data_IF_705558497102
#
_entry.id   IF_705558497102
#
_cell.length_a   1.000
_cell.length_b   1.000
_cell.length_c   1.000
_cell.angle_alpha   90.00
_cell.angle_beta   90.00
_cell.angle_gamma   90.00
#
_symmetry.space_group_name_H-M   'P 1'
#
loop_
_entity.id
_entity.type
_entity.pdbx_description
1 polymer ?
#
# COMPACT_ATOMS: atom_id res chain seq x y z
N UNK A 1 -6.31 16.44 4.65
CA UNK A 1 -6.10 16.15 3.83
C UNK A 1 -5.32 15.02 3.84
N UNK A 2 -4.89 14.07 3.41
CA UNK A 2 -4.13 12.99 3.49
C UNK A 2 -3.14 12.61 2.24
N UNK A 3 -1.94 12.63 2.43
CA UNK A 3 -0.80 12.60 1.21
C UNK A 3 -0.59 11.44 1.21
N UNK A 4 0.05 11.33 -0.23
CA UNK A 4 0.25 9.92 -0.62
C UNK A 4 1.26 9.18 0.18
N UNK A 5 1.38 8.12 0.94
CA UNK A 5 2.20 7.51 1.80
C UNK A 5 3.49 7.17 1.16
N UNK A 6 3.35 6.62 -0.02
CA UNK A 6 4.57 6.36 -0.88
C UNK A 6 5.72 7.26 -1.66
N UNK A 7 4.65 8.93 -1.44
CA UNK A 7 5.56 9.98 -1.96
C UNK A 7 6.34 10.01 -0.45
N UNK A 8 6.27 9.39 0.43
CA UNK A 8 7.49 9.85 1.39
C UNK A 8 8.01 8.46 2.56
N UNK A 9 8.48 8.18 1.57
CA UNK A 9 8.93 6.54 2.00
C UNK A 9 9.96 6.21 3.33
N UNK A 10 10.90 7.23 3.05
CA UNK A 10 11.63 6.82 4.54
C UNK A 10 10.87 6.98 6.27
N UNK A 11 9.78 8.47 5.89
CA UNK A 11 9.17 7.81 7.07
C UNK A 11 7.99 7.30 6.90
N UNK A 12 7.32 6.67 6.22
CA UNK A 12 6.58 5.27 6.10
C UNK A 12 7.27 4.22 6.43
N UNK A 13 8.29 3.76 5.77
CA UNK A 13 9.38 2.73 6.30
C UNK A 13 9.36 2.95 7.51
N UNK A 14 9.52 4.04 8.42
CA UNK A 14 9.59 4.11 10.12
C UNK A 14 9.14 3.51 10.74
N UNK A 15 8.02 3.85 10.22
CA UNK A 15 6.18 3.62 10.80
C UNK A 15 6.17 2.18 10.61
N UNK A 16 5.88 1.65 9.31
CA UNK A 16 5.92 0.29 8.97
C UNK A 16 6.68 -0.55 9.73
N UNK A 17 8.01 -0.53 9.91
CA UNK A 17 8.78 -1.28 11.06
C UNK A 17 8.31 -1.28 12.20
N UNK A 18 8.34 0.09 13.20
CA UNK A 18 7.92 0.13 14.33
C UNK A 18 6.20 -0.67 14.44
N UNK A 19 5.36 -0.47 13.29
CA UNK A 19 3.91 -1.19 13.95
C UNK A 19 4.43 -2.63 13.58
N UNK A 20 5.04 -3.19 12.92
CA UNK A 20 5.41 -4.69 12.58
C UNK A 20 6.30 -5.04 13.82
N UNK A 21 7.17 -4.39 14.72
CA UNK A 21 7.59 -4.86 15.64
C UNK A 21 6.36 -5.02 16.65
N UNK A 22 5.64 -4.46 16.43
CA UNK A 22 4.21 -4.48 17.56
C UNK A 22 3.66 -5.83 17.31
N UNK A 23 3.06 -6.27 15.62
CA UNK A 23 2.55 -7.53 15.73
C UNK A 23 1.44 -6.69 14.81
N UNK A 24 1.57 -5.82 14.42
CA UNK A 24 0.53 -4.97 14.20
C UNK A 24 0.08 -5.73 12.40
N UNK A 25 -1.09 -5.91 12.11
CA UNK A 25 -1.37 -5.85 10.63
C UNK A 25 -1.59 -5.21 9.59
N UNK A 26 -0.91 -4.39 8.64
CA UNK A 26 -0.74 -3.40 8.11
C UNK A 26 -1.27 -3.03 6.79
N UNK A 27 -2.41 -2.26 7.25
CA UNK A 27 -3.13 -2.14 5.53
C UNK A 27 -2.67 -0.70 5.26
N UNK A 28 -2.43 -0.53 3.74
CA UNK A 28 -1.76 0.13 3.16
C UNK A 28 -2.57 0.57 2.14
N UNK A 29 -3.38 2.40 1.69
CA UNK A 29 -4.00 2.89 0.95
C UNK A 29 -3.32 3.51 0.05
N UNK A 30 -3.36 3.64 -1.56
CA UNK A 30 -2.30 4.05 -2.37
C UNK A 30 -3.23 4.25 -3.29
N UNK A 31 -2.89 5.90 -4.07
CA UNK A 31 -3.54 5.61 -5.35
C UNK A 31 -2.84 5.45 -6.06
N UNK A 32 -1.56 4.87 -6.16
CA UNK A 32 -0.76 4.27 -6.93
C UNK A 32 -1.48 2.99 -7.03
N UNK A 33 -1.17 1.97 -8.37
CA UNK A 33 -0.98 0.67 -8.41
C UNK A 33 0.16 0.00 -8.08
N UNK A 34 0.25 -1.23 -7.64
CA UNK A 34 1.96 -2.06 -7.22
C UNK A 34 2.49 -1.78 -8.50
N UNK A 35 2.30 -1.89 -9.61
CA UNK A 35 2.99 -1.69 -10.89
C UNK A 35 3.74 -0.91 -10.62
N UNK A 36 2.69 0.91 -10.67
CA UNK A 36 4.33 1.64 -10.76
C UNK A 36 4.52 2.12 -9.19
N UNK A 37 4.39 1.36 -8.61
CA UNK A 37 5.46 1.44 -6.94
C UNK A 37 6.30 0.70 -7.06
N UNK A 38 6.42 -0.37 -8.14
CA UNK A 38 7.38 -1.66 -8.56
C UNK A 38 8.07 -0.61 -9.70
N UNK A 39 7.69 -0.74 -10.88
CA UNK A 39 8.62 0.45 -11.56
C UNK A 39 9.36 1.65 -11.03
N UNK A 40 9.13 2.34 -9.82
CA UNK A 40 10.03 3.25 -9.28
C UNK A 40 11.35 2.41 -8.41
N UNK A 41 11.45 1.59 -8.68
CA UNK A 41 12.82 0.66 -8.37
C UNK A 41 13.19 1.25 -7.51
N UNK A 42 12.80 1.73 -6.42
CA UNK A 42 13.01 2.12 -4.79
C UNK A 42 12.96 0.88 -4.15
N UNK A 43 14.15 0.57 -3.06
CA UNK A 43 14.42 -0.30 -2.34
C UNK A 43 13.43 -0.07 -0.68
N UNK A 44 13.21 1.18 -1.26
CA UNK A 44 13.05 1.69 0.36
C UNK A 44 11.17 1.36 0.35
N UNK A 45 10.47 1.47 -0.86
CA UNK A 45 9.27 1.38 -1.27
C UNK A 45 9.58 -0.70 -1.36
N UNK A 46 10.05 -0.96 -1.91
CA UNK A 46 10.28 -2.85 -1.89
C UNK A 46 10.37 -3.45 -0.40
N UNK A 47 10.98 -2.28 0.64
CA UNK A 47 11.23 -2.99 1.51
C UNK A 47 9.55 -2.88 2.55
N UNK A 48 8.76 -1.32 2.30
CA UNK A 48 7.64 -1.09 2.49
C UNK A 48 6.53 -1.99 2.30
N UNK A 49 6.47 -2.50 0.87
CA UNK A 49 5.40 -3.85 0.22
C UNK A 49 5.76 -4.77 0.58
N UNK A 50 7.09 -5.03 1.30
CA UNK A 50 7.28 -6.53 2.06
C UNK A 50 7.01 -6.78 3.41
N UNK A 51 6.78 -5.90 3.91
CA UNK A 51 6.10 -6.03 5.01
C UNK A 51 4.61 -5.22 5.22
N UNK A 52 3.65 -5.12 4.18
CA UNK A 52 2.67 -4.67 3.90
C UNK A 52 2.12 -6.03 3.85
N UNK A 53 0.74 -6.39 4.69
CA UNK A 53 -0.37 -7.77 4.22
C UNK A 53 -1.26 -7.33 3.49
N UNK A 54 -1.92 -6.09 3.64
CA UNK A 54 -2.78 -6.00 2.67
C UNK A 54 -2.21 -4.60 1.66
N UNK A 55 -2.52 -4.26 0.52
CA UNK A 55 -2.32 -3.09 -0.44
C UNK A 55 -3.70 -2.69 -1.20
N UNK A 56 -4.21 -1.73 -0.29
CA UNK A 56 -5.27 -1.00 -1.35
C UNK A 56 -4.94 0.02 -2.51
N UNK A 57 -4.87 -0.57 -3.68
CA UNK A 57 -4.22 0.44 -4.53
C UNK A 57 -5.26 0.45 -5.54
N UNK A 58 -4.74 2.53 -6.30
CA UNK A 58 -4.99 2.85 -7.21
C UNK A 58 -5.81 3.82 -7.10
N UNK A 59 -6.04 5.03 -8.11
CA UNK A 59 -6.91 6.29 -7.65
C UNK A 59 -7.94 5.79 -7.28
N UNK A 60 -9.03 6.85 -6.68
CA UNK A 60 -10.06 7.09 -6.34
C UNK A 60 -11.00 7.73 -7.29
N UNK A 61 -11.91 6.89 -8.22
CA UNK A 61 -12.96 7.35 -8.91
C UNK A 61 -14.32 7.48 -8.29
N UNK A 62 -15.10 8.90 -8.74
CA UNK A 62 -15.99 9.02 -8.14
C UNK A 62 -17.42 8.24 -8.76
N UNK A 63 -16.75 7.73 -9.93
CA UNK A 63 -18.17 7.28 -11.23
C UNK A 63 -18.29 6.05 -10.37
N UNK A 64 -17.09 5.08 -9.98
CA UNK A 64 -17.17 3.61 -9.50
C UNK A 64 -17.53 3.91 -7.87
N UNK A 65 -17.66 4.73 -7.43
CA UNK A 65 -17.79 4.99 -5.70
C UNK A 65 -18.51 3.82 -5.47
N UNK A 66 -20.25 3.81 -5.84
CA UNK A 66 -21.12 2.96 -6.01
C UNK A 66 -21.52 1.52 -5.53
N UNK A 67 -20.10 1.23 -6.64
CA UNK A 67 -20.02 -0.57 -7.07
C UNK A 67 -18.48 -0.74 -5.77
N UNK A 68 -18.09 0.05 -4.85
CA UNK A 68 -16.72 -0.30 -4.45
C UNK A 68 -16.25 -1.15 -3.59
N UNK A 69 -17.75 -1.46 -2.93
CA UNK A 69 -17.43 -2.78 -1.91
C UNK A 69 -17.05 -2.67 -0.66
N UNK A 70 -16.33 -3.43 0.32
CA UNK A 70 -15.72 -2.84 1.58
C UNK A 70 -14.43 -2.52 1.16
N UNK A 71 -13.93 -1.96 2.34
CA UNK A 71 -12.42 -0.76 2.29
C UNK A 71 -12.04 -0.37 0.92
N UNK A 72 -13.26 0.01 -0.25
CA UNK A 72 -12.95 0.61 -1.28
C UNK A 72 -13.34 1.98 -1.24
N UNK A 73 -12.63 3.07 -1.95
CA UNK A 73 -13.14 4.32 -2.61
C UNK A 73 -14.37 3.89 -3.31
N UNK A 74 -13.23 3.37 -4.59
CA UNK A 74 -14.04 2.86 -5.96
C UNK A 74 -13.73 1.90 -6.40
N UNK A 75 -14.75 0.53 -7.14
CA UNK A 75 -14.41 -0.22 -7.77
C UNK A 75 -13.34 -0.92 -8.29
N UNK A 76 -12.58 0.12 -8.78
CA UNK A 76 -11.50 0.24 -9.60
C UNK A 76 -10.01 -0.57 -8.96
N UNK A 77 -10.53 -0.17 -7.54
CA UNK A 77 -9.29 -0.48 -6.30
C UNK A 77 -9.33 -1.81 -5.99
N UNK A 78 -8.06 -2.40 -6.06
CA UNK A 78 -7.67 -3.90 -5.62
C UNK A 78 -7.50 -4.17 -4.80
N UNK A 79 -7.55 -5.14 -3.84
CA UNK A 79 -7.02 -5.80 -2.87
C UNK A 79 -6.01 -6.77 -2.77
N UNK A 80 -5.04 -6.25 -2.61
CA UNK A 80 -3.71 -7.16 -2.83
C UNK A 80 -2.67 -7.86 -1.36
N UNK A 81 -3.03 -8.79 -1.66
CA UNK A 81 -2.83 -9.45 -0.01
C UNK A 81 -0.81 -9.74 -0.07
N UNK A 82 -0.52 -9.49 0.80
CA UNK A 82 1.19 -9.86 0.50
C UNK A 82 1.59 -9.12 -0.50
N UNK A 83 1.79 -7.75 -0.96
CA UNK A 83 1.91 -7.67 -2.25
C UNK A 83 2.96 -8.04 -3.23
N UNK A 84 4.13 -8.15 -2.36
CA UNK A 84 5.54 -8.59 -2.49
C UNK A 84 5.95 -9.91 -1.84
N UNK A 85 7.19 -10.45 -2.02
CA UNK A 85 7.13 -11.93 -1.17
C UNK A 85 8.38 -11.23 -0.12
N UNK A 86 8.45 -11.99 1.26
CA UNK A 86 9.43 -11.21 2.33
C UNK A 86 10.52 -11.88 1.78
N UNK A 87 11.56 -11.35 1.18
CA UNK A 87 12.72 -11.97 1.28
C UNK A 87 13.23 -12.25 2.76
N UNK A 88 13.29 -13.74 2.91
CA UNK A 88 13.99 -13.73 4.51
C UNK A 88 15.58 -13.24 4.49
N UNK A 89 15.89 -13.00 5.78
CA UNK A 89 17.06 -12.56 6.19
C UNK A 89 17.89 -13.79 6.57
#
# INVERSE_FOLDING_TARGET
MGGEPFDQPESLLHLVEKLKTKGCHLVIYSGYTLEILLERKSEIINRILAKTDLLIDGAFVRELAERAGEYRGSSNQRLILHPILRKKK
#
